data_IF_972295360676
#
_entry.id   IF_972295360676
#
_cell.length_a   1.000
_cell.length_b   1.000
_cell.length_c   1.000
_cell.angle_alpha   90.00
_cell.angle_beta   90.00
_cell.angle_gamma   90.00
#
_symmetry.space_group_name_H-M   'P 1'
#
loop_
_entity.id
_entity.type
_entity.pdbx_description
1 polymer ?
#
# COMPACT_ATOMS: atom_id res chain seq x y z
N UNK A 1 -3.66 -15.87 -12.89
CA UNK A 1 -2.72 -16.99 -12.69
C UNK A 1 -1.33 -16.24 -11.56
N UNK A 2 -0.41 -15.29 -11.34
CA UNK A 2 0.21 -15.37 -10.75
C UNK A 2 0.08 -15.16 -9.30
N UNK A 3 -1.27 -14.48 -9.06
CA UNK A 3 -1.49 -14.13 -7.50
C UNK A 3 -2.27 -15.41 -6.93
N UNK A 4 -2.82 -16.45 -8.03
CA UNK A 4 -3.61 -18.07 -7.01
C UNK A 4 -2.45 -18.75 -7.11
N UNK A 5 -0.91 -18.53 -7.95
CA UNK A 5 0.14 -19.53 -7.78
C UNK A 5 0.73 -18.76 -6.41
N UNK A 6 1.09 -17.82 -5.96
CA UNK A 6 1.47 -17.02 -4.60
C UNK A 6 0.35 -17.33 -3.89
N UNK A 7 -1.09 -17.60 -3.86
CA UNK A 7 -1.66 -18.09 -3.00
C UNK A 7 -1.48 -18.96 -2.49
N UNK A 8 -1.31 -20.34 -3.50
CA UNK A 8 -0.86 -21.47 -3.11
C UNK A 8 0.42 -21.55 -2.14
N UNK A 9 1.40 -21.37 -2.60
CA UNK A 9 2.91 -21.21 -1.51
C UNK A 9 2.55 -20.65 -0.27
N UNK A 10 1.65 -19.36 -0.05
CA UNK A 10 1.40 -18.66 1.03
C UNK A 10 0.43 -19.34 1.89
N UNK A 11 -0.30 -20.25 1.66
CA UNK A 11 -1.27 -21.00 2.23
C UNK A 11 -0.30 -22.07 3.13
N UNK A 12 0.84 -22.92 2.58
CA UNK A 12 1.73 -23.52 2.87
C UNK A 12 2.58 -22.80 4.34
N UNK A 13 2.62 -21.33 4.16
CA UNK A 13 3.81 -20.78 4.88
C UNK A 13 2.77 -19.85 6.06
N UNK A 14 1.55 -20.39 5.57
CA UNK A 14 0.53 -19.95 6.78
C UNK A 14 0.32 -21.11 7.93
N UNK A 15 0.40 -22.63 6.91
CA UNK A 15 0.09 -23.61 7.60
C UNK A 15 1.34 -23.84 8.31
N UNK A 16 2.49 -23.72 8.30
CA UNK A 16 3.41 -23.32 9.23
C UNK A 16 3.75 -22.45 10.17
N UNK A 17 2.61 -21.45 9.99
CA UNK A 17 2.68 -19.88 10.76
C UNK A 17 1.77 -20.76 12.39
N UNK A 18 1.57 -21.79 12.09
CA UNK A 18 0.58 -22.56 13.30
C UNK A 18 -0.90 -22.20 13.05
N UNK A 19 -1.56 -21.56 11.58
CA UNK A 19 -2.84 -21.09 11.43
C UNK A 19 -3.38 -22.78 10.54
N UNK A 20 -3.99 -22.92 11.80
CA UNK A 20 -5.16 -24.09 11.10
C UNK A 20 -6.01 -24.11 9.96
N UNK A 21 -6.08 -25.27 9.06
CA UNK A 21 -6.29 -24.92 7.73
C UNK A 21 -7.36 -24.13 7.17
N UNK A 22 -8.59 -24.31 8.23
CA UNK A 22 -9.80 -23.98 8.40
C UNK A 22 -9.50 -22.60 8.78
N UNK A 23 -8.73 -21.58 9.26
CA UNK A 23 -8.48 -20.39 9.39
C UNK A 23 -7.67 -19.45 8.09
N UNK A 24 -6.75 -20.70 7.57
CA UNK A 24 -5.97 -20.01 6.30
C UNK A 24 -7.25 -19.46 5.24
N UNK A 25 -8.27 -20.20 5.13
CA UNK A 25 -9.41 -19.57 4.41
C UNK A 25 -9.71 -18.48 4.93
N UNK A 26 -9.94 -18.15 6.17
CA UNK A 26 -10.13 -16.91 6.75
C UNK A 26 -9.58 -15.82 6.52
N UNK A 27 -7.84 -16.12 6.37
CA UNK A 27 -6.86 -15.08 6.10
C UNK A 27 -6.76 -14.53 5.05
N UNK A 28 -6.59 -16.02 4.29
CA UNK A 28 -6.26 -14.94 2.34
C UNK A 28 -8.15 -14.83 1.85
N UNK A 29 -9.17 -16.32 2.13
CA UNK A 29 -9.83 -16.21 1.14
C UNK A 29 -9.71 -16.55 0.01
N UNK A 30 -10.56 -16.86 -0.88
CA UNK A 30 -11.17 -17.36 -2.18
C UNK A 30 -10.00 -17.10 -2.94
N UNK A 31 -9.50 -15.63 -2.99
CA UNK A 31 -8.36 -14.58 -3.74
C UNK A 31 -8.10 -13.94 -2.62
N UNK A 32 -7.09 -14.09 -2.26
CA UNK A 32 -6.21 -13.06 -1.01
C UNK A 32 -5.89 -11.67 -2.21
N UNK A 33 -6.21 -10.83 -1.42
CA UNK A 33 -6.00 -9.30 -1.67
C UNK A 33 -4.32 -8.77 -1.47
N UNK A 34 -3.93 -8.46 -2.57
CA UNK A 34 -2.81 -7.74 -2.33
C UNK A 34 -2.46 -7.51 -1.07
N UNK A 35 -2.79 -6.49 -0.40
CA UNK A 35 -2.89 -6.25 1.01
C UNK A 35 -2.39 -7.04 1.78
N UNK A 36 -3.27 -8.02 1.64
CA UNK A 36 -3.48 -9.54 2.98
C UNK A 36 -1.94 -10.18 2.18
N UNK A 37 -1.89 -10.42 1.11
CA UNK A 37 -0.66 -11.00 0.76
C UNK A 37 0.76 -10.37 1.13
N UNK A 38 0.95 -9.23 1.60
CA UNK A 38 2.10 -8.13 1.58
C UNK A 38 2.13 -8.44 3.64
N UNK A 39 0.70 -8.06 4.36
CA UNK A 39 0.70 -8.33 5.64
C UNK A 39 1.80 -9.44 6.25
N UNK A 40 1.13 -11.12 5.60
CA UNK A 40 2.07 -11.86 5.58
C UNK A 40 3.36 -11.83 4.94
N UNK A 41 3.82 -11.28 3.95
CA UNK A 41 5.02 -10.99 4.00
C UNK A 41 5.73 -10.28 4.40
N UNK A 42 5.70 -9.32 5.08
CA UNK A 42 6.28 -8.13 5.52
C UNK A 42 6.33 -8.54 7.46
N UNK A 43 4.98 -9.38 8.16
CA UNK A 43 5.30 -9.14 8.94
C UNK A 43 5.17 -10.38 9.83
N UNK A 44 4.07 -11.27 9.09
CA UNK A 44 4.04 -12.90 9.94
C UNK A 44 5.10 -13.77 10.04
N UNK A 45 5.65 -13.88 8.91
CA UNK A 45 6.23 -14.55 8.31
C UNK A 45 7.79 -14.69 9.43
N UNK A 46 7.79 -13.54 10.26
CA UNK A 46 8.98 -13.25 10.93
C UNK A 46 8.40 -13.65 12.19
N UNK A 47 7.49 -13.95 12.58
CA UNK A 47 6.59 -13.70 14.28
C UNK A 47 7.02 -15.41 14.64
N UNK A 48 7.51 -16.32 13.37
CA UNK A 48 8.19 -17.64 13.62
C UNK A 48 9.03 -18.14 14.32
N UNK A 49 9.13 -19.28 15.32
CA UNK A 49 10.46 -19.75 16.08
C UNK A 49 11.31 -20.05 15.14
N UNK A 50 11.02 -21.04 14.28
CA UNK A 50 11.93 -21.89 13.63
C UNK A 50 12.68 -20.69 12.29
N UNK A 51 12.01 -19.24 12.40
CA UNK A 51 12.99 -18.47 10.97
C UNK A 51 13.94 -18.15 12.39
N UNK A 52 14.05 -17.75 13.36
CA UNK A 52 15.23 -17.33 13.92
C UNK A 52 15.89 -18.44 14.09
N UNK A 53 15.16 -20.19 14.34
CA UNK A 53 16.59 -21.25 14.33
C UNK A 53 17.30 -21.58 13.16
N UNK A 54 16.55 -20.84 11.83
CA UNK A 54 17.48 -21.92 10.67
C UNK A 54 18.32 -20.27 10.19
N UNK A 55 18.40 -19.39 11.27
CA UNK A 55 19.63 -18.58 11.14
C UNK A 55 20.47 -18.24 11.79
N UNK A 56 20.84 -19.53 12.76
CA UNK A 56 21.28 -20.01 13.21
C UNK A 56 22.36 -21.16 12.84
N UNK A 57 21.91 -21.93 11.44
CA UNK A 57 21.83 -23.39 10.95
C UNK A 57 23.03 -22.84 10.31
N UNK A 58 22.82 -22.24 9.14
CA UNK A 58 23.92 -21.49 7.67
C UNK A 58 24.34 -20.60 7.63
N UNK A 59 25.74 -20.27 7.66
CA UNK A 59 25.50 -18.75 7.18
C UNK A 59 25.13 -18.31 5.94
N UNK A 60 25.04 -19.44 4.52
CA UNK A 60 24.47 -19.18 3.46
C UNK A 60 22.63 -18.80 3.52
N UNK A 61 21.68 -19.49 4.43
CA UNK A 61 20.55 -19.38 4.67
C UNK A 61 20.36 -17.31 5.26
N UNK A 62 21.41 -16.67 6.42
CA UNK A 62 21.09 -15.96 6.55
C UNK A 62 21.45 -14.88 5.54
N UNK A 63 22.18 -15.24 4.61
CA UNK A 63 22.53 -14.11 3.27
C UNK A 63 21.05 -14.29 2.41
N UNK A 64 20.39 -15.84 1.93
CA UNK A 64 19.19 -15.53 1.79
C UNK A 64 18.32 -14.52 2.16
N UNK A 65 18.08 -15.20 3.51
CA UNK A 65 17.36 -14.22 4.71
C UNK A 65 16.91 -13.10 4.36
N UNK A 66 18.46 -12.37 4.03
CA UNK A 66 18.82 -11.18 4.19
C UNK A 66 18.31 -10.26 2.75
N UNK A 67 18.70 -10.79 1.38
CA UNK A 67 18.17 -10.26 0.64
C UNK A 67 16.80 -10.45 0.67
N UNK A 68 16.07 -11.60 0.47
CA UNK A 68 14.65 -11.81 0.56
C UNK A 68 13.52 -10.74 1.90
N UNK A 69 14.48 -10.20 2.80
CA UNK A 69 13.80 -9.12 3.85
C UNK A 69 13.88 -8.35 2.83
N UNK A 70 15.36 -7.51 2.42
CA UNK A 70 15.12 -6.12 1.90
C UNK A 70 14.89 -6.27 0.25
N UNK A 71 14.67 -7.23 -0.30
CA UNK A 71 13.11 -7.33 -1.53
C UNK A 71 12.35 -7.02 -0.85
N UNK A 72 11.61 -7.30 0.09
CA UNK A 72 10.13 -7.01 0.33
C UNK A 72 10.39 -5.65 1.14
N UNK A 73 11.01 -5.27 1.84
CA UNK A 73 11.36 -3.95 2.17
C UNK A 73 11.18 -2.76 0.90
N UNK A 74 11.85 -3.11 -0.33
CA UNK A 74 11.82 -2.41 -1.46
C UNK A 74 10.60 -2.39 -2.25
N UNK A 75 9.95 -3.72 -2.25
CA UNK A 75 8.41 -3.96 -2.34
C UNK A 75 6.93 -2.78 -1.79
N UNK A 76 7.60 -3.00 -0.34
CA UNK A 76 7.05 -2.00 0.52
C UNK A 76 6.94 -0.10 0.34
N UNK A 77 8.07 0.05 0.50
CA UNK A 77 8.95 1.61 -0.27
C UNK A 77 8.09 2.04 -1.50
N UNK A 78 8.37 1.25 -2.41
CA UNK A 78 7.65 1.09 -3.60
C UNK A 78 6.26 1.70 -3.47
N UNK A 79 5.57 0.71 -2.75
CA UNK A 79 3.97 0.91 -2.38
C UNK A 79 3.80 2.17 -1.40
N UNK A 80 4.75 2.69 -0.66
CA UNK A 80 4.31 3.65 0.34
C UNK A 80 4.42 4.90 -0.75
N UNK A 81 5.78 5.11 -1.73
CA UNK A 81 5.54 5.81 -2.51
C UNK A 81 4.55 6.63 -3.65
N UNK A 82 3.99 5.14 -4.54
CA UNK A 82 2.98 5.20 -5.14
C UNK A 82 1.60 6.52 -4.16
N UNK A 83 1.91 5.65 -3.33
CA UNK A 83 0.39 6.20 -2.04
C UNK A 83 0.70 7.60 -1.68
N UNK A 84 1.87 8.29 -1.62
CA UNK A 84 2.08 9.72 -1.27
C UNK A 84 1.65 10.40 -3.04
N UNK A 85 1.76 9.45 -4.19
CA UNK A 85 1.93 10.63 -5.33
C UNK A 85 0.54 10.78 -5.40
N UNK A 86 -0.36 9.48 -5.05
CA UNK A 86 -1.90 9.74 -5.48
C UNK A 86 -2.44 10.36 -3.87
N UNK A 87 -1.52 10.98 -3.13
CA UNK A 87 -1.90 12.04 -2.06
C UNK A 87 -2.13 13.12 -2.47
N UNK A 88 -0.94 13.55 -2.90
CA UNK A 88 -0.34 14.95 -3.87
C UNK A 88 -1.35 14.78 -4.91
N UNK A 89 -1.71 13.84 -5.79
CA UNK A 89 -2.53 14.57 -6.78
C UNK A 89 -3.80 14.58 -6.71
N UNK A 90 -4.43 13.83 -5.10
CA UNK A 90 -5.76 14.29 -5.09
C UNK A 90 -5.70 15.47 -3.97
N UNK A 91 -4.71 15.89 -3.54
CA UNK A 91 -4.47 17.15 -2.92
C UNK A 91 -4.71 18.39 -3.82
N UNK A 92 -3.99 18.09 -5.23
CA UNK A 92 -3.57 18.92 -6.41
C UNK A 92 -5.32 19.34 -7.04
N UNK A 93 -5.77 18.38 -6.59
CA UNK A 93 -7.27 18.28 -7.39
C UNK A 93 -7.95 19.41 -6.26
N UNK A 94 -8.23 18.94 -4.74
CA UNK A 94 -9.14 19.94 -3.86
C UNK A 94 -8.39 21.15 -3.87
N UNK A 95 -7.10 21.52 -4.10
CA UNK A 95 -6.62 23.00 -3.82
C UNK A 95 -7.27 23.64 -5.15
N UNK A 96 -7.11 22.95 -6.52
CA UNK A 96 -7.35 23.23 -7.31
C UNK A 96 -9.31 24.17 -7.33
N UNK A 97 -10.37 22.77 -6.82
CA UNK A 97 -11.24 23.10 -6.58
C UNK A 97 -11.56 24.29 -5.31
N UNK A 98 -10.75 24.43 -4.47
CA UNK A 98 -11.23 25.54 -4.14
C UNK A 98 -10.61 27.16 -4.85
N UNK A 99 -9.48 27.45 -4.89
CA UNK A 99 -9.02 27.89 -6.14
C UNK A 99 -9.95 28.38 -6.69
N UNK A 100 -10.42 27.73 -7.53
CA UNK A 100 -11.84 27.78 -8.70
C UNK A 100 -12.84 28.69 -7.64
N UNK A 101 -13.04 28.32 -6.79
CA UNK A 101 -14.48 28.48 -6.04
C UNK A 101 -13.85 30.36 -5.59
N UNK A 102 -12.93 30.66 -5.57
CA UNK A 102 -11.82 32.08 -4.90
C UNK A 102 -12.31 32.63 -6.58
N UNK A 103 -11.66 32.09 -7.74
CA UNK A 103 -11.17 32.94 -8.45
C UNK A 103 -13.16 33.18 -9.09
N UNK A 104 -13.59 32.66 -9.30
CA UNK A 104 -15.33 32.94 -9.39
C UNK A 104 -15.83 33.92 -8.67
N UNK A 105 -15.48 34.12 -7.88
CA UNK A 105 -15.81 34.89 -6.41
C UNK A 105 -15.44 36.71 -6.85
N UNK A 106 -13.77 36.34 -6.79
CA UNK A 106 -13.15 37.76 -7.15
C UNK A 106 -14.00 37.90 -8.79
N UNK A 107 -14.10 36.88 -9.78
CA UNK A 107 -14.60 37.53 -11.10
C UNK A 107 -16.02 38.27 -10.78
N UNK A 108 -16.69 37.61 -10.11
CA UNK A 108 -18.13 38.10 -10.04
C UNK A 108 -17.99 39.47 -9.60
N UNK A 109 -17.12 39.37 -8.40
CA UNK A 109 -16.75 40.95 -7.69
C UNK A 109 -16.45 41.86 -8.82
N UNK A 110 -15.11 41.61 -9.12
CA UNK A 110 -15.04 42.98 -10.64
C UNK A 110 -15.91 43.19 -11.79
N UNK A 111 -16.60 42.56 -12.34
CA UNK A 111 -17.78 42.50 -13.51
C UNK A 111 -18.59 43.36 -12.94
N UNK A 112 -19.70 43.11 -11.57
CA UNK A 112 -20.19 44.02 -10.68
C UNK A 112 -19.61 45.03 -10.49
N UNK A 113 -18.61 45.37 -10.26
CA UNK A 113 -17.49 47.10 -10.08
C UNK A 113 -17.71 48.00 -11.61
N UNK A 114 -17.38 46.69 -12.86
CA UNK A 114 -17.38 47.11 -13.88
C UNK A 114 -18.50 47.81 -14.99
N UNK A 115 -19.66 46.95 -14.32
CA UNK A 115 -20.73 47.62 -14.22
C UNK A 115 -21.47 48.50 -14.20
N UNK A 116 -21.33 48.73 -12.88
CA UNK A 116 -21.45 50.22 -11.82
C UNK A 116 -20.46 51.28 -12.56
N UNK A 117 -19.52 51.33 -12.87
CA UNK A 117 -18.68 52.05 -13.24
C UNK A 117 -19.22 52.81 -15.28
N UNK A 118 -19.55 51.67 -15.49
CA UNK A 118 -20.42 52.08 -17.26
C UNK A 118 -22.16 52.85 -16.81
N UNK A 119 -22.61 52.82 -15.62
CA UNK A 119 -23.81 53.38 -15.62
C UNK A 119 -23.59 54.77 -15.29
N UNK A 120 -22.62 55.46 -14.68
CA UNK A 120 -22.32 56.66 -14.48
C UNK A 120 -21.69 57.65 -15.95
#
# INVERSE_FOLDING_TARGET
EEAEEAAGYIGVVLQQLGVPDDEIFLVLGNRPSYFALMDVMAQKIYQRPEFYTDLYDKPANVARKDVAMKAIDLMVDRDIYKSDLRYESMLAVLLEMELMKHQRRVQNRLRSLEEGNRAE
#
